data_IF_608261695600
#
_entry.id   IF_608261695600
#
_cell.length_a   1.000
_cell.length_b   1.000
_cell.length_c   1.000
_cell.angle_alpha   90.00
_cell.angle_beta   90.00
_cell.angle_gamma   90.00
#
_symmetry.space_group_name_H-M   'P 1'
#
loop_
_entity.id
_entity.type
_entity.pdbx_description
1 polymer ?
#
# COMPACT_ATOMS: atom_id res chain seq x y z
N UNK A 1 12.75 -38.74 6.32
CA UNK A 1 11.37 -38.31 6.68
C UNK A 1 11.08 -36.96 7.07
N UNK A 2 11.93 -36.58 8.07
CA UNK A 2 11.84 -35.44 8.93
C UNK A 2 12.22 -34.11 8.28
N UNK A 3 12.72 -33.92 7.15
CA UNK A 3 13.17 -33.34 6.94
C UNK A 3 12.12 -32.29 5.50
N UNK A 4 11.59 -33.34 5.06
CA UNK A 4 10.40 -32.96 4.19
C UNK A 4 9.19 -32.36 4.95
N UNK A 5 8.91 -32.98 6.33
CA UNK A 5 7.81 -32.50 6.76
C UNK A 5 8.36 -30.91 7.11
N UNK A 6 9.34 -30.84 7.89
CA UNK A 6 9.82 -29.19 8.28
C UNK A 6 10.10 -28.29 7.13
N UNK A 7 10.25 -29.08 5.60
CA UNK A 7 10.15 -28.07 4.97
C UNK A 7 8.33 -28.13 4.39
N UNK A 8 8.08 -28.75 4.26
CA UNK A 8 6.46 -28.68 4.21
C UNK A 8 5.70 -27.36 5.12
N UNK A 9 5.87 -27.38 6.48
CA UNK A 9 5.61 -26.67 7.10
C UNK A 9 6.21 -25.30 7.28
N UNK A 10 7.87 -25.06 6.71
CA UNK A 10 7.51 -23.32 6.30
C UNK A 10 7.47 -22.96 5.33
N UNK A 11 6.42 -23.60 4.25
CA UNK A 11 6.33 -22.94 3.37
C UNK A 11 4.34 -23.00 3.54
N UNK A 12 3.60 -23.77 4.31
CA UNK A 12 2.67 -23.17 4.62
C UNK A 12 2.45 -22.09 6.12
N UNK A 13 3.74 -22.29 6.85
CA UNK A 13 3.40 -20.43 7.46
C UNK A 13 3.79 -19.93 6.60
N UNK A 14 4.58 -19.90 5.83
CA UNK A 14 4.91 -18.60 5.11
C UNK A 14 3.45 -18.15 4.04
N UNK A 15 3.18 -19.10 3.65
CA UNK A 15 2.13 -18.49 3.01
C UNK A 15 0.75 -18.19 3.78
N UNK A 16 0.46 -18.62 4.89
CA UNK A 16 -0.40 -18.04 5.62
C UNK A 16 -0.31 -17.21 5.93
N UNK A 17 1.40 -16.49 6.60
CA UNK A 17 1.96 -15.16 6.68
C UNK A 17 1.37 -14.26 5.83
N UNK A 18 1.48 -14.78 4.43
CA UNK A 18 1.64 -13.46 3.18
C UNK A 18 -0.16 -13.62 3.21
N UNK A 19 -1.14 -13.86 3.26
CA UNK A 19 -2.37 -14.24 2.83
C UNK A 19 -2.91 -13.24 4.33
N UNK A 20 -2.45 -13.28 5.52
CA UNK A 20 -3.32 -12.90 7.04
C UNK A 20 -2.46 -11.32 6.66
N UNK A 21 -1.24 -11.20 5.72
CA UNK A 21 -0.94 -9.67 5.71
C UNK A 21 -1.47 -9.06 4.61
N UNK A 22 -1.82 -9.74 3.74
CA UNK A 22 -2.63 -9.45 2.26
C UNK A 22 -4.03 -9.00 2.87
N UNK A 23 -4.89 -9.86 3.95
CA UNK A 23 -6.21 -9.40 4.31
C UNK A 23 -6.05 -7.87 5.02
N UNK A 24 -4.94 -8.05 6.00
CA UNK A 24 -4.86 -6.66 6.89
C UNK A 24 -4.57 -5.78 5.98
N UNK A 25 -3.98 -5.51 5.18
CA UNK A 25 -3.73 -4.90 4.16
C UNK A 25 -4.63 -4.18 3.41
N UNK A 26 -6.12 -5.12 2.87
CA UNK A 26 -7.35 -4.60 2.50
C UNK A 26 -8.25 -4.01 3.26
N UNK A 27 -7.93 -4.08 4.80
CA UNK A 27 -8.63 -3.54 5.67
C UNK A 27 -7.85 -1.96 6.30
N UNK A 28 -7.19 -1.39 5.20
CA UNK A 28 -6.90 0.03 5.72
C UNK A 28 -7.47 1.23 5.51
N UNK A 29 -8.04 1.48 6.67
CA UNK A 29 -8.76 2.80 7.10
C UNK A 29 -8.33 3.95 6.62
N UNK A 30 -8.29 4.64 5.78
CA UNK A 30 -7.79 6.25 5.60
C UNK A 30 -7.21 6.93 6.71
N UNK A 31 -6.04 7.18 7.12
CA UNK A 31 -5.61 7.76 7.75
C UNK A 31 -6.68 9.37 7.47
N UNK A 32 -7.46 9.88 8.89
CA UNK A 32 -8.16 10.78 8.69
C UNK A 32 -7.66 12.30 9.53
N UNK A 33 -6.02 12.50 9.53
CA UNK A 33 -5.61 12.87 10.11
C UNK A 33 -5.25 14.40 9.56
N UNK A 34 -5.57 14.47 8.34
CA UNK A 34 -5.19 15.65 7.69
C UNK A 34 -6.34 16.36 6.87
N UNK A 35 -6.68 17.47 8.04
CA UNK A 35 -7.99 18.43 7.69
C UNK A 35 -7.26 18.89 5.75
N UNK A 36 -8.22 18.32 4.95
CA UNK A 36 -7.53 18.64 3.60
C UNK A 36 -7.92 20.23 3.00
N UNK A 37 -7.41 20.91 4.08
CA UNK A 37 -7.11 22.55 3.87
C UNK A 37 -5.84 22.74 3.21
N UNK A 38 -5.79 22.03 1.76
CA UNK A 38 -5.31 22.28 1.33
C UNK A 38 -5.21 23.48 0.31
N UNK A 39 -4.75 24.01 -0.39
CA UNK A 39 -4.94 26.03 -0.87
C UNK A 39 -5.75 25.40 -1.97
N UNK A 40 -7.00 26.33 -2.33
CA UNK A 40 -8.35 25.98 -3.73
C UNK A 40 -7.47 26.96 -4.55
N UNK A 41 -8.20 26.87 -5.70
CA UNK A 41 -8.51 27.74 -7.15
C UNK A 41 -9.86 28.76 -6.62
N UNK A 42 -10.61 28.59 -5.78
CA UNK A 42 -11.49 29.53 -5.09
C UNK A 42 -10.52 30.52 -4.62
N UNK A 43 -9.78 30.26 -2.97
CA UNK A 43 -9.42 31.74 -2.70
C UNK A 43 -7.95 32.49 -3.13
N UNK A 44 -7.78 31.86 -4.88
CA UNK A 44 -6.51 31.86 -5.43
C UNK A 44 -7.09 32.90 -6.18
N UNK A 45 -8.44 32.77 -6.73
CA UNK A 45 -9.13 34.00 -7.39
C UNK A 45 -9.61 34.92 -6.53
N UNK A 46 -10.46 34.35 -6.04
CA UNK A 46 -11.36 35.20 -5.14
C UNK A 46 -10.91 36.42 -4.19
N UNK A 47 -9.65 35.82 -3.46
CA UNK A 47 -9.01 36.53 -2.23
C UNK A 47 -7.67 37.12 -2.63
N UNK A 48 -6.60 35.98 -3.66
CA UNK A 48 -5.47 36.90 -3.87
C UNK A 48 -5.68 37.76 -5.23
N UNK A 49 -6.11 37.12 -6.07
CA UNK A 49 -6.63 38.08 -7.29
C UNK A 49 -7.79 39.14 -7.17
N UNK A 50 -8.92 39.00 -5.90
CA UNK A 50 -9.86 39.84 -5.74
C UNK A 50 -10.76 40.05 -6.21
N UNK A 51 -11.34 38.71 -7.19
CA UNK A 51 -12.81 38.71 -7.90
C UNK A 51 -13.77 38.06 -6.85
N UNK A 52 -14.31 39.44 -6.38
CA UNK A 52 -15.58 39.34 -5.33
C UNK A 52 -14.77 38.70 -4.08
N UNK A 53 -14.03 39.32 -3.27
CA UNK A 53 -12.99 39.09 -1.99
C UNK A 53 -14.39 39.05 -1.16
N UNK A 54 -14.28 37.52 -0.16
CA UNK A 54 -15.28 37.16 0.62
C UNK A 54 -14.68 37.26 2.27
N UNK A 55 -13.43 37.06 2.42
CA UNK A 55 -12.67 36.85 3.96
C UNK A 55 -12.85 38.04 4.76
N UNK A 56 -13.11 39.30 4.17
CA UNK A 56 -13.22 40.69 4.18
C UNK A 56 -14.74 41.33 4.31
N UNK A 57 -15.38 40.50 3.83
CA UNK A 57 -17.03 41.19 3.11
C UNK A 57 -17.41 41.77 4.62
N UNK A 58 -16.82 42.13 6.08
CA UNK A 58 -17.25 42.41 7.14
C UNK A 58 -18.48 41.70 7.29
N UNK A 59 -18.75 40.37 7.05
CA UNK A 59 -19.91 39.51 7.79
C UNK A 59 -18.90 38.25 8.50
N UNK A 60 -19.08 37.82 9.35
CA UNK A 60 -18.70 37.13 10.17
C UNK A 60 -18.78 35.52 9.90
N UNK A 61 -19.81 35.49 8.75
CA UNK A 61 -20.04 34.16 8.21
C UNK A 61 -18.74 33.63 7.62
N UNK A 62 -18.14 34.16 6.46
CA UNK A 62 -17.11 33.65 5.65
C UNK A 62 -16.00 33.55 6.65
N UNK A 63 -15.70 34.66 7.85
CA UNK A 63 -14.59 34.33 8.60
C UNK A 63 -13.94 33.34 8.86
N UNK A 64 -15.62 32.19 9.35
CA UNK A 64 -15.15 31.23 10.15
C UNK A 64 -14.61 30.26 9.81
N UNK A 65 -14.92 30.09 8.64
CA UNK A 65 -13.90 28.76 7.58
C UNK A 65 -12.70 29.40 6.46
N UNK A 66 -12.99 30.45 6.44
CA UNK A 66 -11.79 31.21 5.71
C UNK A 66 -10.23 30.79 5.97
N UNK A 67 -9.72 30.39 7.06
CA UNK A 67 -8.46 30.28 7.61
C UNK A 67 -8.30 28.64 6.60
N UNK A 68 -9.32 27.86 6.61
CA UNK A 68 -8.94 26.68 6.19
C UNK A 68 -9.09 26.34 4.64
N UNK A 69 -9.36 27.49 3.82
CA UNK A 69 -9.45 27.74 2.36
C UNK A 69 -11.03 26.55 1.97
N UNK A 70 -11.91 26.33 2.44
CA UNK A 70 -13.35 25.72 2.85
C UNK A 70 -14.50 26.30 1.54
N UNK A 71 -14.01 27.16 1.20
CA UNK A 71 -15.08 27.85 0.13
C UNK A 71 -16.11 26.42 -0.60
N UNK A 72 -15.44 25.73 -1.28
CA UNK A 72 -16.13 24.46 -2.22
C UNK A 72 -17.07 23.75 -0.56
N UNK A 73 -16.47 23.29 -0.07
CA UNK A 73 -17.17 22.90 1.38
C UNK A 73 -19.02 23.30 1.62
N UNK A 74 -18.50 24.56 1.28
CA UNK A 74 -20.42 25.03 1.64
C UNK A 74 -20.70 25.33 0.01
N UNK A 75 -20.07 25.68 -1.07
CA UNK A 75 -20.42 26.65 -2.55
C UNK A 75 -20.14 25.34 -3.29
N UNK A 76 -19.99 23.78 -3.38
CA UNK A 76 -19.55 22.83 -3.94
C UNK A 76 -18.47 23.44 -5.26
N UNK A 77 -18.55 22.71 -6.34
CA UNK A 77 -17.82 22.87 -7.38
C UNK A 77 -16.50 22.32 -6.94
N UNK A 78 -15.66 22.90 -8.53
CA UNK A 78 -14.52 21.95 -8.60
C UNK A 78 -12.79 23.04 -7.66
N UNK A 79 -12.36 22.45 -6.59
CA UNK A 79 -11.85 23.55 -6.11
C UNK A 79 -10.39 23.76 -6.44
N UNK A 80 -10.06 22.40 -7.49
CA UNK A 80 -8.51 22.24 -7.98
C UNK A 80 -8.79 22.96 -9.32
N UNK A 81 -9.81 23.43 -10.01
CA UNK A 81 -10.11 23.77 -11.68
C UNK A 81 -9.04 25.17 -11.48
N UNK A 82 -8.44 25.15 -12.72
CA UNK A 82 -7.78 26.81 -12.79
C UNK A 82 -8.71 27.19 -13.63
N UNK A 83 -9.45 26.83 -14.54
CA UNK A 83 -10.75 27.21 -15.37
C UNK A 83 -11.49 27.73 -14.83
N UNK A 84 -12.40 28.98 -14.48
CA UNK A 84 -13.56 29.50 -13.92
C UNK A 84 -14.96 28.42 -14.23
N UNK A 85 -15.14 28.59 -15.28
CA UNK A 85 -15.96 27.58 -16.14
C UNK A 85 -16.61 26.34 -15.39
N UNK A 86 -14.90 25.14 -14.93
CA UNK A 86 -14.70 24.04 -14.67
C UNK A 86 -14.49 23.98 -12.74
N UNK A 87 -14.20 25.14 -12.72
CA UNK A 87 -14.24 25.37 -10.81
C UNK A 87 -15.47 25.90 -10.23
N UNK A 88 -16.15 26.49 -11.48
CA UNK A 88 -17.78 26.76 -10.94
C UNK A 88 -18.58 25.40 -11.36
N UNK A 89 -18.29 24.74 -11.77
CA UNK A 89 -19.37 23.34 -12.11
C UNK A 89 -19.67 22.51 -10.67
N UNK A 90 -21.12 22.31 -10.91
CA UNK A 90 -22.22 21.71 -10.33
C UNK A 90 -21.56 22.63 -8.58
N UNK A 91 -21.54 24.02 -8.58
CA UNK A 91 -21.79 24.67 -7.56
C UNK A 91 -23.14 24.70 -6.98
N UNK A 92 -23.45 24.75 -5.69
CA UNK A 92 -24.55 25.40 -4.97
C UNK A 92 -24.83 26.29 -4.28
N UNK A 93 -25.97 26.83 -3.84
CA UNK A 93 -26.03 27.96 -3.12
C UNK A 93 -25.88 27.12 -1.19
N UNK A 94 -24.76 28.22 -0.71
CA UNK A 94 -24.40 27.42 0.87
C UNK A 94 -25.97 27.32 1.34
N UNK A 95 -25.05 25.80 2.35
CA UNK A 95 -26.33 25.09 2.92
C UNK A 95 -27.53 24.55 2.06
N UNK A 96 -27.26 24.07 1.16
CA UNK A 96 -28.34 23.08 0.21
C UNK A 96 -28.20 21.48 0.78
N UNK A 97 -27.32 21.32 0.93
CA UNK A 97 -26.83 19.87 1.68
C UNK A 97 -25.83 19.87 2.82
N UNK A 98 -26.73 20.28 3.94
CA UNK A 98 -25.53 20.64 5.02
C UNK A 98 -24.97 18.91 5.68
N UNK A 99 -25.67 18.14 5.53
CA UNK A 99 -25.32 16.62 5.44
C UNK A 99 -23.55 16.89 4.65
N UNK A 100 -24.00 16.73 3.41
CA UNK A 100 -22.48 16.84 2.89
C UNK A 100 -21.69 17.79 3.18
N UNK A 101 -21.43 18.91 3.22
CA UNK A 101 -21.17 20.36 3.56
C UNK A 101 -20.23 19.95 5.32
N UNK A 102 -21.19 19.85 6.46
CA UNK A 102 -20.55 19.91 7.78
C UNK A 102 -20.51 18.88 8.14
N UNK A 103 -20.85 17.34 7.73
CA UNK A 103 -20.98 16.37 8.60
C UNK A 103 -19.77 15.56 9.09
N UNK A 104 -18.63 15.82 8.24
CA UNK A 104 -17.21 15.66 8.40
C UNK A 104 -16.29 16.11 9.41
N UNK A 105 -16.65 17.06 9.94
CA UNK A 105 -16.01 17.86 10.86
C UNK A 105 -17.55 18.42 12.14
N UNK A 106 -18.30 18.33 11.67
CA UNK A 106 -19.54 18.10 12.78
C UNK A 106 -20.74 17.12 12.93
N UNK A 107 -20.39 15.68 13.25
CA UNK A 107 -21.39 14.83 13.48
C UNK A 107 -21.92 15.01 14.36
N UNK A 108 -21.99 15.60 15.40
CA UNK A 108 -22.35 15.73 16.00
C UNK A 108 -23.23 16.99 16.89
N UNK A 109 -23.14 18.10 15.87
CA UNK A 109 -23.83 19.23 16.26
C UNK A 109 -24.26 20.12 14.87
N UNK A 110 -24.05 19.08 14.28
CA UNK A 110 -24.49 19.56 12.26
C UNK A 110 -25.85 20.88 12.06
N UNK A 111 -26.97 20.28 12.71
CA UNK A 111 -27.79 21.28 12.73
C UNK A 111 -27.75 22.37 13.24
N UNK A 112 -27.30 22.16 14.56
CA UNK A 112 -27.15 23.88 14.98
C UNK A 112 -26.12 24.46 15.20
N UNK A 113 -25.14 24.15 14.55
CA UNK A 113 -24.46 24.88 13.22
C UNK A 113 -24.85 26.08 12.33
N UNK A 114 -25.66 24.73 11.66
CA UNK A 114 -26.00 24.87 10.10
C UNK A 114 -27.07 26.31 10.61
N UNK A 115 -27.65 25.89 11.68
CA UNK A 115 -29.28 27.09 11.91
C UNK A 115 -28.20 28.38 12.30
N UNK A 116 -26.92 28.57 12.97
CA UNK A 116 -26.32 30.15 13.09
C UNK A 116 -25.87 30.52 11.42
N UNK A 117 -25.47 30.14 10.62
CA UNK A 117 -25.58 30.61 8.80
C UNK A 117 -26.49 30.47 8.30
N UNK A 118 -27.72 29.63 8.70
CA UNK A 118 -29.14 29.93 7.83
C UNK A 118 -29.64 31.49 8.47
N UNK A 119 -29.60 31.31 9.51
CA UNK A 119 -30.27 32.60 10.54
C UNK A 119 -29.09 33.99 9.61
N UNK A 120 -27.92 33.94 9.44
CA UNK A 120 -27.33 35.26 9.18
C UNK A 120 -27.39 35.42 7.84
N UNK A 121 -27.70 34.50 7.29
CA UNK A 121 -28.09 34.57 5.68
C UNK A 121 -29.38 34.79 5.01
N UNK A 122 -30.39 34.63 6.39
CA UNK A 122 -32.38 34.89 5.84
C UNK A 122 -32.52 33.74 5.31
N UNK A 123 -31.96 32.53 4.83
CA UNK A 123 -32.23 31.12 4.69
C UNK A 123 -32.57 29.80 5.06
N UNK A 124 -33.73 29.31 4.87
CA UNK A 124 -33.43 27.98 5.19
C UNK A 124 -33.00 26.65 5.09
N UNK A 125 -32.75 25.94 6.19
CA UNK A 125 -31.27 24.78 6.21
C UNK A 125 -32.16 24.15 4.78
N UNK A 126 -31.49 23.51 3.64
CA UNK A 126 -31.94 22.52 2.20
C UNK A 126 -32.95 23.43 1.40
N UNK A 127 -32.97 24.38 2.06
CA UNK A 127 -34.15 25.08 0.96
C UNK A 127 -33.31 25.87 -0.45
N UNK A 128 -31.68 25.40 -0.72
CA UNK A 128 -31.29 25.75 -1.59
C UNK A 128 -31.62 26.88 -2.72
N UNK A 129 -31.49 27.81 -1.74
CA UNK A 129 -32.39 29.90 -2.21
C UNK A 129 -31.33 29.71 -3.58
N UNK A 130 -32.50 30.35 -4.23
CA UNK A 130 -32.09 30.59 -5.95
C UNK A 130 -31.03 31.95 -5.93
N UNK A 131 -30.53 31.78 -6.39
CA UNK A 131 -28.63 33.18 -6.96
C UNK A 131 -29.51 34.63 -6.17
N UNK A 132 -29.13 34.96 -5.10
CA UNK A 132 -28.76 36.29 -4.57
C UNK A 132 -28.85 37.68 -5.71
N UNK A 133 -29.51 38.54 -5.95
CA UNK A 133 -30.06 39.30 -6.64
C UNK A 133 -28.12 40.25 -6.68
N UNK A 134 -27.86 41.17 -7.34
CA UNK A 134 -26.44 41.70 -7.59
C UNK A 134 -26.76 42.93 -6.41
N UNK A 135 -25.81 42.46 -4.98
CA UNK A 135 -25.48 43.63 -4.27
C UNK A 135 -25.24 45.19 -4.99
N UNK A 136 -26.29 45.89 -4.64
CA UNK A 136 -25.97 47.17 -5.17
C UNK A 136 -24.91 47.88 -4.23
N UNK A 137 -23.84 48.36 -5.11
CA UNK A 137 -22.49 49.54 -5.06
C UNK A 137 -22.74 50.03 -3.86
N UNK A 138 -22.10 49.80 -3.15
CA UNK A 138 -21.98 50.96 -1.57
C UNK A 138 -20.75 51.80 -1.49
N UNK A 139 -20.90 53.09 -1.58
CA UNK A 139 -19.24 53.55 -2.03
C UNK A 139 -18.35 53.11 -1.06
N UNK A 140 -16.79 53.04 -1.16
CA UNK A 140 -15.81 52.46 -0.43
C UNK A 140 -15.38 53.86 0.87
N UNK A 141 -15.73 53.69 2.07
CA UNK A 141 -14.83 54.56 2.90
C UNK A 141 -13.14 54.24 3.35
N UNK A 142 -12.40 54.91 2.82
CA UNK A 142 -11.17 54.37 2.98
C UNK A 142 -10.15 54.43 4.39
N UNK A 143 -9.88 53.22 4.30
CA UNK A 143 -8.70 53.26 5.87
C UNK A 143 -7.63 52.41 5.39
N UNK A 144 -6.86 52.42 5.77
CA UNK A 144 -5.64 52.24 5.51
C UNK A 144 -4.68 51.38 5.63
N UNK A 145 -3.60 50.74 4.92
CA UNK A 145 -2.63 49.90 4.69
C UNK A 145 -1.77 49.87 5.53
N UNK A 146 -2.07 48.32 6.14
CA UNK A 146 -0.04 47.94 6.36
C UNK A 146 -0.75 46.47 6.91
N UNK A 147 -0.11 45.31 6.86
CA UNK A 147 0.79 44.63 6.93
C UNK A 147 0.74 43.05 6.25
N UNK A 148 2.40 43.19 6.18
CA UNK A 148 3.38 42.74 5.54
C UNK A 148 2.58 41.39 4.76
N UNK A 149 2.36 41.17 3.16
CA UNK A 149 2.71 39.99 1.96
C UNK A 149 3.69 38.82 2.32
N UNK A 150 3.39 37.94 2.35
CA UNK A 150 4.50 37.03 2.84
C UNK A 150 4.40 36.81 1.35
N UNK A 151 4.89 36.21 0.54
CA UNK A 151 4.74 35.01 -0.75
C UNK A 151 4.35 33.42 -0.66
N UNK A 152 3.42 33.28 -0.70
CA UNK A 152 3.35 32.12 -0.95
C UNK A 152 2.69 31.56 -2.28
N UNK A 153 3.47 31.35 -2.80
CA UNK A 153 3.77 30.95 -4.09
C UNK A 153 2.25 29.54 -3.58
N UNK A 154 1.03 30.10 -3.61
CA UNK A 154 0.18 28.36 -3.23
C UNK A 154 -0.16 28.30 -5.15
N UNK A 155 0.74 27.40 -5.70
CA UNK A 155 0.75 27.03 -6.91
C UNK A 155 0.33 25.24 -6.19
N UNK A 156 -0.79 24.94 -6.46
CA UNK A 156 -1.02 23.66 -6.21
C UNK A 156 -0.95 22.71 -6.79
N UNK A 157 0.26 21.81 -6.85
CA UNK A 157 0.37 20.54 -7.39
C UNK A 157 -0.36 19.42 -7.29
N UNK A 158 -0.93 19.77 -8.62
CA UNK A 158 -2.20 18.45 -9.01
C UNK A 158 -1.19 16.89 -9.15
N UNK A 159 -0.26 16.99 -9.38
CA UNK A 159 0.22 15.59 -9.32
C UNK A 159 0.98 15.02 -7.45
N UNK A 160 0.42 15.74 -6.99
CA UNK A 160 1.03 15.46 -5.16
C UNK A 160 -0.09 14.44 -5.11
N UNK A 161 0.70 13.06 -4.43
CA UNK A 161 0.09 11.90 -3.86
C UNK A 161 -0.97 12.10 -2.76
N UNK A 162 -0.46 12.84 -2.31
CA UNK A 162 -1.23 13.70 -0.90
C UNK A 162 -2.40 14.90 -1.26
N UNK A 163 -2.55 14.85 -2.05
CA UNK A 163 -3.81 15.86 -2.79
C UNK A 163 -4.92 14.82 -2.69
N UNK A 164 -5.99 15.49 -1.60
CA UNK A 164 -7.20 14.67 -1.63
C UNK A 164 -8.06 15.59 -2.83
N UNK A 165 -8.12 14.61 -3.53
CA UNK A 165 -9.56 14.44 -4.53
C UNK A 165 -11.05 14.53 -4.04
N UNK A 166 -11.35 15.90 -3.60
CA UNK A 166 -12.66 16.24 -3.63
C UNK A 166 -13.92 15.34 -4.54
N UNK A 167 -13.82 15.20 -5.42
CA UNK A 167 -14.99 14.82 -6.31
C UNK A 167 -14.80 13.54 -6.37
N UNK A 168 -13.76 12.59 -6.47
CA UNK A 168 -13.42 11.35 -6.47
C UNK A 168 -14.11 10.62 -4.80
N UNK A 169 -13.89 11.98 -3.27
CA UNK A 169 -14.28 11.30 -2.34
C UNK A 169 -16.02 11.72 -2.41
N UNK A 170 -16.38 12.53 -3.09
CA UNK A 170 -17.70 12.96 -3.38
C UNK A 170 -18.67 11.65 -3.75
N UNK A 171 -18.08 10.94 -4.63
CA UNK A 171 -17.96 10.06 -5.69
C UNK A 171 -18.10 8.74 -5.09
N UNK A 172 -17.12 8.59 -4.17
CA UNK A 172 -17.32 7.51 -2.86
C UNK A 172 -18.59 7.56 -1.38
N UNK A 173 -18.58 8.68 -0.97
CA UNK A 173 -19.45 8.91 0.16
C UNK A 173 -21.00 9.30 -0.28
N UNK A 174 -21.30 9.79 -0.93
CA UNK A 174 -22.63 10.39 -1.63
C UNK A 174 -22.76 9.14 -2.66
N UNK A 175 -22.45 8.89 -4.10
CA UNK A 175 -22.67 8.36 -4.84
C UNK A 175 -22.27 6.57 -4.29
N UNK A 176 -21.41 6.15 -3.63
CA UNK A 176 -20.78 4.77 -3.46
C UNK A 176 -20.03 4.12 -4.35
N UNK A 177 -19.51 5.23 -5.21
CA UNK A 177 -18.78 4.55 -5.99
C UNK A 177 -17.27 4.49 -5.40
N UNK A 178 -16.89 3.07 -5.10
CA UNK A 178 -15.90 2.81 -4.80
C UNK A 178 -14.32 2.63 -5.76
N UNK A 179 -13.55 3.96 -5.60
CA UNK A 179 -12.35 3.81 -6.82
C UNK A 179 -11.68 2.68 -6.87
N UNK A 180 -11.34 1.98 -7.92
CA UNK A 180 -10.61 1.09 -8.19
C UNK A 180 -9.40 1.22 -7.90
N UNK A 181 -8.27 0.94 -7.24
CA UNK A 181 -7.05 1.10 -6.97
C UNK A 181 -6.49 0.07 -8.21
N UNK A 182 -6.45 0.55 -9.45
CA UNK A 182 -5.43 0.22 -9.88
C UNK A 182 -3.86 -0.69 -9.62
N UNK A 183 -3.53 -0.01 -9.07
CA UNK A 183 -2.13 -0.44 -8.59
C UNK A 183 -2.54 -1.35 -7.83
N UNK A 184 -3.61 -1.88 -6.62
CA UNK A 184 -3.81 -2.84 -5.72
C UNK A 184 -3.30 -4.00 -6.99
N UNK A 185 -4.87 -4.05 -7.88
CA UNK A 185 -5.18 -4.87 -9.39
C UNK A 185 -3.88 -5.12 -10.15
N UNK A 186 -2.92 -4.65 -10.06
CA UNK A 186 -1.27 -5.02 -10.30
C UNK A 186 -0.85 -5.65 -9.80
N UNK A 187 -0.70 -5.46 -8.48
CA UNK A 187 -0.06 -6.34 -7.38
C UNK A 187 -1.19 -7.60 -7.15
N UNK A 188 -1.75 -7.72 -7.37
CA UNK A 188 -2.73 -8.87 -7.15
C UNK A 188 -2.33 -9.93 -8.44
N UNK A 189 -2.25 -8.94 -9.67
CA UNK A 189 -2.01 -9.54 -11.21
C UNK A 189 -0.44 -10.39 -10.63
N UNK A 190 0.61 -9.72 -10.48
CA UNK A 190 1.49 -10.10 -9.79
C UNK A 190 2.21 -11.02 -8.65
N UNK A 191 1.14 -10.95 -7.71
CA UNK A 191 1.20 -11.75 -6.79
C UNK A 191 0.71 -13.68 -7.78
N UNK A 192 -0.36 -13.16 -8.36
CA UNK A 192 -0.53 -14.39 -9.07
C UNK A 192 0.28 -14.99 -9.91
N UNK A 193 0.77 -14.39 -10.72
CA UNK A 193 2.12 -14.93 -11.89
C UNK A 193 2.97 -15.59 -10.93
N UNK A 194 3.27 -15.43 -9.94
CA UNK A 194 4.22 -15.64 -8.80
C UNK A 194 3.85 -16.93 -8.24
N UNK A 195 2.82 -16.82 -8.15
CA UNK A 195 2.08 -17.97 -7.34
C UNK A 195 2.10 -19.28 -8.37
N UNK A 196 1.34 -18.70 -9.78
CA UNK A 196 1.50 -19.99 -10.91
C UNK A 196 2.62 -20.37 -11.54
N UNK A 197 3.39 -19.36 -11.67
CA UNK A 197 4.23 -19.39 -12.38
C UNK A 197 5.54 -20.27 -11.14
N UNK A 198 5.71 -19.87 -10.03
CA UNK A 198 7.09 -20.39 -8.92
C UNK A 198 6.02 -21.58 -9.13
N UNK A 199 5.16 -21.85 -8.32
CA UNK A 199 4.55 -22.86 -7.90
C UNK A 199 4.47 -23.77 -9.09
N UNK A 200 4.19 -23.59 -10.71
CA UNK A 200 4.06 -24.40 -11.60
C UNK A 200 5.42 -24.99 -12.13
N UNK A 201 6.50 -24.06 -11.64
CA UNK A 201 7.77 -24.19 -12.23
C UNK A 201 8.65 -25.69 -10.68
N UNK A 202 8.07 -25.26 -9.36
CA UNK A 202 8.76 -26.32 -8.74
C UNK A 202 8.18 -27.38 -8.55
N UNK A 203 6.82 -27.62 -9.07
CA UNK A 203 5.86 -28.82 -9.36
C UNK A 203 6.38 -29.51 -10.73
N UNK A 204 6.53 -28.92 -11.45
CA UNK A 204 7.63 -29.54 -12.89
C UNK A 204 8.94 -29.61 -12.54
N UNK A 205 9.70 -29.14 -12.14
CA UNK A 205 11.08 -29.17 -11.83
C UNK A 205 11.29 -30.47 -10.80
N UNK A 206 9.97 -30.82 -10.03
CA UNK A 206 10.57 -32.05 -9.20
C UNK A 206 9.84 -33.29 -9.39
N UNK A 207 9.25 -33.55 -10.67
CA UNK A 207 8.73 -34.44 -11.74
C UNK A 207 9.93 -34.70 -12.67
N UNK A 208 10.65 -33.92 -13.15
CA UNK A 208 11.75 -34.32 -14.14
C UNK A 208 13.09 -34.71 -13.08
N UNK A 209 13.73 -34.38 -12.05
CA UNK A 209 14.37 -35.14 -11.25
C UNK A 209 13.96 -35.70 -10.19
N UNK A 210 13.21 -37.18 -10.47
CA UNK A 210 13.50 -38.43 -10.03
C UNK A 210 14.87 -38.50 -9.52
N UNK A 211 15.69 -38.11 -9.03
CA UNK A 211 16.72 -39.10 -9.04
C UNK A 211 16.41 -40.28 -7.81
N UNK A 212 16.16 -41.48 -8.75
CA UNK A 212 16.12 -42.60 -8.89
C UNK A 212 17.56 -43.07 -8.05
N UNK A 213 18.01 -42.90 -7.02
CA UNK A 213 18.74 -43.66 -6.12
C UNK A 213 18.41 -44.58 -6.34
N UNK A 214 19.30 -45.78 -6.98
CA UNK A 214 19.35 -47.03 -7.54
C UNK A 214 19.14 -48.04 -6.35
N UNK A 215 17.89 -48.51 -6.10
CA UNK A 215 18.11 -49.61 -5.34
C UNK A 215 19.65 -50.19 -4.41
N UNK A 216 19.78 -50.08 -3.47
CA UNK A 216 21.20 -50.30 -2.91
C UNK A 216 21.02 -51.69 -2.61
N UNK A 217 21.49 -52.37 -3.91
CA UNK A 217 21.46 -54.14 -3.88
C UNK A 217 22.59 -54.25 -2.66
N UNK A 218 21.64 -54.85 -2.14
CA UNK A 218 22.13 -55.63 -0.50
C UNK A 218 23.46 -56.49 -1.15
N UNK A 219 24.72 -56.75 -0.66
CA UNK A 219 25.92 -57.19 -0.89
C UNK A 219 25.30 -58.72 -0.82
N UNK A 220 24.93 -59.22 -1.50
CA UNK A 220 24.26 -61.03 -1.36
C UNK A 220 25.35 -61.60 -0.56
N UNK A 221 25.78 -62.77 -0.22
CA UNK A 221 26.01 -63.80 0.97
C UNK A 221 27.34 -64.57 0.44
N UNK A 222 27.69 -63.53 -0.80
CA UNK A 222 29.55 -64.03 -1.68
C UNK A 222 30.19 -63.09 -0.31
N UNK A 223 30.27 -61.72 0.37
CA UNK A 223 31.21 -60.88 0.72
C UNK A 223 31.20 -61.29 2.70
N UNK A 224 32.19 -61.52 2.85
CA UNK A 224 32.66 -61.69 4.18
C UNK A 224 31.34 -60.51 4.91
N UNK A 225 31.18 -60.92 6.09
CA UNK A 225 30.07 -59.86 7.24
C UNK A 225 30.71 -58.85 7.37
N UNK A 226 31.88 -58.66 8.24
CA UNK A 226 32.66 -57.56 8.12
C UNK A 226 32.44 -56.40 6.90
N UNK A 227 32.90 -56.97 5.62
CA UNK A 227 32.78 -55.85 4.74
C UNK A 227 31.34 -55.29 4.75
N UNK A 228 30.80 -56.40 4.91
CA UNK A 228 29.08 -55.43 4.30
C UNK A 228 28.42 -54.69 5.61
N UNK A 229 29.04 -55.01 6.81
CA UNK A 229 29.13 -54.06 7.85
C UNK A 229 30.03 -52.89 7.95
N UNK A 230 31.18 -52.77 6.95
CA UNK A 230 31.90 -50.93 6.55
C UNK A 230 30.43 -50.64 5.39
N UNK A 231 29.51 -51.46 4.90
CA UNK A 231 29.29 -50.55 3.40
C UNK A 231 28.96 -49.09 3.90
N UNK A 232 27.83 -49.15 5.33
CA UNK A 232 27.50 -47.88 5.31
C UNK A 232 28.40 -46.88 5.44
N UNK A 233 28.94 -47.12 6.86
CA UNK A 233 30.56 -45.93 6.62
C UNK A 233 31.37 -45.76 5.58
N UNK A 234 31.28 -46.71 4.39
CA UNK A 234 31.93 -45.99 3.33
C UNK A 234 30.81 -45.48 2.29
N UNK A 235 29.41 -45.39 2.47
CA UNK A 235 28.39 -44.80 2.05
C UNK A 235 28.25 -42.92 2.48
N UNK A 236 28.66 -43.38 3.96
CA UNK A 236 28.34 -41.75 4.57
C UNK A 236 29.75 -40.93 4.20
N UNK A 237 30.74 -41.44 3.77
CA UNK A 237 31.71 -40.87 2.58
C UNK A 237 31.43 -39.42 2.22
N UNK A 238 32.55 -38.28 1.84
CA UNK A 238 32.35 -37.30 1.02
C UNK A 238 32.63 -38.20 -0.21
N UNK A 239 31.64 -37.59 -1.20
CA UNK A 239 31.41 -38.07 -2.89
C UNK A 239 32.82 -38.26 -3.30
N UNK A 240 33.77 -36.79 -3.37
CA UNK A 240 34.71 -36.64 -3.80
C UNK A 240 35.69 -37.91 -2.86
N UNK A 241 36.08 -38.07 -1.99
CA UNK A 241 36.75 -39.31 -0.66
C UNK A 241 35.85 -40.48 -1.34
N UNK A 242 35.06 -40.90 -1.69
CA UNK A 242 34.55 -42.17 -2.41
C UNK A 242 34.96 -42.31 -3.50
N UNK A 243 35.42 -41.30 -4.25
CA UNK A 243 36.37 -41.19 -5.82
C UNK A 243 37.26 -41.60 -5.51
N UNK A 244 38.23 -40.68 -4.78
CA UNK A 244 39.80 -41.03 -4.53
C UNK A 244 39.52 -42.40 -3.96
N UNK A 245 38.96 -42.73 -3.30
CA UNK A 245 39.10 -44.29 -2.39
C UNK A 245 39.40 -45.17 -3.75
N UNK A 246 38.49 -45.14 -4.54
CA UNK A 246 38.13 -46.06 -5.73
C UNK A 246 39.60 -45.70 -6.44
N UNK A 247 39.68 -44.79 -7.07
CA UNK A 247 41.01 -44.67 -7.58
C UNK A 247 42.06 -44.98 -7.44
N UNK A 248 42.32 -45.27 -5.48
CA UNK A 248 43.48 -45.97 -5.01
C UNK A 248 43.73 -47.65 -5.20
N UNK A 249 42.47 -47.93 -5.03
CA UNK A 249 42.18 -49.44 -4.29
C UNK A 249 42.36 -49.55 -6.53
N UNK A 250 42.10 -49.10 -6.84
CA UNK A 250 42.38 -49.65 -8.57
C UNK A 250 43.58 -49.23 -9.11
N UNK A 251 44.40 -48.41 -8.51
CA UNK A 251 45.92 -47.64 -8.75
C UNK A 251 46.67 -49.13 -8.73
N UNK A 252 47.98 -49.43 -9.00
CA UNK A 252 48.75 -50.55 -8.77
C UNK A 252 49.74 -49.91 -7.61
N UNK A 253 49.50 -48.66 -7.14
CA UNK A 253 49.29 -48.11 -5.70
C UNK A 253 48.82 -48.97 -4.60
N UNK A 254 47.78 -49.68 -4.45
CA UNK A 254 47.00 -50.26 -3.62
C UNK A 254 47.97 -50.98 -2.71
N UNK A 255 48.50 -51.64 -3.02
CA UNK A 255 49.79 -52.67 -2.38
C UNK A 255 50.58 -51.48 -0.86
N UNK A 256 50.50 -50.65 -1.36
CA UNK A 256 51.36 -49.74 -0.27
C UNK A 256 50.08 -49.07 0.57
N UNK A 257 49.44 -48.47 -0.09
CA UNK A 257 48.03 -48.43 1.35
C UNK A 257 47.75 -49.56 1.87
N UNK A 258 47.67 -50.60 1.16
CA UNK A 258 47.42 -51.46 2.21
C UNK A 258 48.65 -52.33 3.17
N UNK A 259 50.04 -51.97 2.92
CA UNK A 259 50.76 -52.03 3.93
C UNK A 259 50.94 -51.11 5.03
N UNK A 260 50.02 -49.71 4.82
CA UNK A 260 50.39 -48.45 5.42
C UNK A 260 49.21 -49.13 6.68
N UNK A 261 48.15 -50.14 6.31
CA UNK A 261 47.23 -50.69 7.14
C UNK A 261 47.77 -51.77 7.91
N UNK A 262 48.07 -52.34 7.42
CA UNK A 262 48.20 -53.48 8.35
C UNK A 262 49.62 -53.08 8.89
N UNK A 263 50.48 -52.28 8.75
CA UNK A 263 51.41 -51.39 9.96
C UNK A 263 50.61 -50.79 11.01
N UNK A 264 48.94 -50.19 11.11
CA UNK A 264 48.30 -49.61 11.79
C UNK A 264 48.03 -50.72 12.72
N UNK A 265 47.10 -51.89 11.94
CA UNK A 265 46.38 -53.11 12.63
C UNK A 265 47.56 -53.70 13.62
N UNK A 266 49.16 -54.15 12.83
CA UNK A 266 49.90 -54.85 13.53
C UNK A 266 50.34 -54.15 15.20
N UNK A 267 49.51 -52.92 14.98
CA UNK A 267 50.40 -52.61 16.48
C UNK A 267 48.64 -52.19 17.35
N UNK A 268 47.93 -52.26 16.52
CA UNK A 268 46.44 -52.20 17.51
C UNK A 268 46.52 -53.70 18.14
N UNK A 269 47.20 -55.06 17.76
CA UNK A 269 47.37 -56.04 18.32
C UNK A 269 48.34 -56.13 19.72
N UNK A 270 49.66 -55.26 19.42
CA UNK A 270 50.51 -55.44 20.68
C UNK A 270 49.88 -54.68 22.36
#
# INVERSE_FOLDING_TARGET
MQHKKTIILFVVTGLALVLVSGLALMTVTPASAQCGSQASSCKSCHEVQGEMPVNSDGTAWHTSHAFGDFCYICHAGNNQAKDKAEAHTGMVPPLSDVKASCQQCHPGDLTERAQVYASALGVEIGSGSAAQAPAESVPAAEQPASAAAVPVSAEIDYDDPNLVNYAARYDEIVLGKQPINWGNLILLGMIGLVAVGGGGFVVTREKLVSVKFGDVKQAGDEYPVEVVEMLPALTNLKSNSRKALKQVLESPKAEKVLDLMDAVVKKDEE
#
